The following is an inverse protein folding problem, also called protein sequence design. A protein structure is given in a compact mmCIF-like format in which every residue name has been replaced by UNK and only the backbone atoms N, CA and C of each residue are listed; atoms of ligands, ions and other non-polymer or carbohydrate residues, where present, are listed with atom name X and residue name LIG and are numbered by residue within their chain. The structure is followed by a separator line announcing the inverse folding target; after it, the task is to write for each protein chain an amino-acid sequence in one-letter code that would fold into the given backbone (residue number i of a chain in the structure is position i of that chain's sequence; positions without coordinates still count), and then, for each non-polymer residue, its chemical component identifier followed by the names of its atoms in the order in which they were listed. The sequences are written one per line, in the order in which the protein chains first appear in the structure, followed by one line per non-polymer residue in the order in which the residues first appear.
data_IF_371887034277
#
_entry.id   IF_371887034277
#
_cell.length_a   1.000
_cell.length_b   1.000
_cell.length_c   1.000
_cell.angle_alpha   90.00
_cell.angle_beta   90.00
_cell.angle_gamma   90.00
#
_symmetry.space_group_name_H-M   'P 1'
#
loop_
_entity.id
_entity.type
_entity.pdbx_description
1 polymer ?
#
# COMPACT_ATOMS: atom_id res chain seq x y z
N UNK A 1 -31.16 -0.27 17.89
CA UNK A 1 -30.76 0.63 18.19
C UNK A 1 -29.12 0.63 18.44
N UNK A 2 -28.17 1.28 18.14
CA UNK A 2 -26.52 1.10 18.16
C UNK A 2 -26.21 2.72 18.62
N UNK A 3 -25.46 2.40 20.13
CA UNK A 3 -24.53 3.32 20.52
C UNK A 3 -22.94 3.28 20.12
N UNK A 4 -22.52 4.07 19.42
CA UNK A 4 -21.49 4.06 19.19
C UNK A 4 -20.08 5.15 20.08
N UNK A 5 -18.96 4.23 20.78
CA UNK A 5 -18.61 4.93 21.54
C UNK A 5 -16.86 5.93 20.92
N UNK A 6 -17.09 6.43 20.77
CA UNK A 6 -16.07 7.70 20.71
C UNK A 6 -14.87 7.66 21.56
N UNK A 7 -13.51 6.64 20.87
CA UNK A 7 -12.32 6.68 21.66
C UNK A 7 -11.64 7.99 20.98
N UNK A 8 -10.99 9.05 22.02
CA UNK A 8 -10.46 10.11 21.94
C UNK A 8 -8.70 9.29 21.89
N UNK A 9 -8.50 9.40 20.77
CA UNK A 9 -6.57 8.83 20.97
C UNK A 9 -6.45 10.20 20.99
N UNK A 10 -5.17 10.81 21.99
CA UNK A 10 -4.38 11.83 21.64
C UNK A 10 -3.35 11.54 20.66
N UNK A 11 -3.35 12.19 19.70
CA UNK A 11 -2.52 11.58 18.61
C UNK A 11 -1.29 12.47 19.11
N UNK A 12 0.23 12.02 19.39
CA UNK A 12 1.21 12.98 19.45
C UNK A 12 1.74 13.02 18.32
N UNK A 13 1.99 14.40 17.91
CA UNK A 13 2.11 15.25 16.83
C UNK A 13 3.88 14.80 16.53
N UNK A 14 4.33 13.68 16.50
CA UNK A 14 5.74 13.33 16.46
C UNK A 14 6.07 14.76 14.77
N UNK A 15 6.77 15.23 14.55
CA UNK A 15 7.28 16.06 13.69
C UNK A 15 8.27 14.77 12.54
N UNK A 16 7.94 14.86 11.42
CA UNK A 16 8.40 13.31 10.79
C UNK A 16 9.18 14.27 9.67
N UNK A 17 10.42 14.41 9.92
CA UNK A 17 11.07 15.01 9.06
C UNK A 17 11.24 13.72 7.71
N UNK A 18 10.24 13.79 6.88
CA UNK A 18 10.60 13.92 5.42
C UNK A 18 11.75 13.95 4.68
N UNK A 19 12.52 13.17 4.94
CA UNK A 19 13.61 13.36 3.56
C UNK A 19 13.14 13.31 2.08
N UNK A 20 12.27 14.21 1.87
CA UNK A 20 11.82 14.74 0.55
C UNK A 20 13.06 14.70 -0.86
N UNK A 21 13.03 13.62 -1.00
CA UNK A 21 13.49 12.91 -2.36
C UNK A 21 12.07 12.96 -3.67
N UNK A 22 12.76 13.18 -4.86
CA UNK A 22 11.72 13.25 -5.33
C UNK A 22 10.46 12.08 -5.95
N UNK A 23 10.86 10.80 -5.34
CA UNK A 23 9.71 10.07 -5.12
C UNK A 23 8.76 9.97 -3.74
N UNK A 24 8.93 11.15 -2.65
CA UNK A 24 8.17 11.03 -1.91
C UNK A 24 7.11 12.23 -1.84
N UNK A 25 5.98 12.09 -1.05
CA UNK A 25 4.76 12.91 -1.29
C UNK A 25 3.55 12.85 -0.77
N UNK A 26 2.41 13.51 -0.99
CA UNK A 26 1.24 13.48 -0.43
C UNK A 26 0.36 12.47 -1.06
N UNK A 27 0.94 11.48 -1.73
CA UNK A 27 0.34 10.43 -2.74
C UNK A 27 0.31 9.56 -2.19
N UNK A 28 -0.76 8.32 -2.36
CA UNK A 28 -1.12 7.10 -1.93
C UNK A 28 -1.36 6.19 -2.77
N UNK A 29 -1.44 5.09 -2.71
CA UNK A 29 -1.72 3.90 -3.82
C UNK A 29 -2.37 3.45 -2.73
N UNK A 30 -3.94 2.57 -2.77
CA UNK A 30 -4.56 2.03 -2.51
C UNK A 30 -4.89 0.79 -3.43
N UNK A 31 -4.87 -0.57 -2.83
CA UNK A 31 -5.58 -1.87 -3.43
C UNK A 31 -6.19 -2.93 -2.48
N UNK A 32 -6.49 -3.72 -3.29
CA UNK A 32 -6.78 -5.41 -2.52
C UNK A 32 -6.31 -6.45 -2.77
N UNK A 33 -5.66 -7.32 -2.23
CA UNK A 33 -5.31 -8.88 -2.49
C UNK A 33 -6.61 -9.71 -2.34
N UNK A 34 -7.07 -10.34 -3.98
CA UNK A 34 -7.91 -11.26 -3.72
C UNK A 34 -7.79 -12.14 -4.86
N UNK A 35 -8.60 -13.34 -4.37
CA UNK A 35 -8.49 -14.84 -5.67
C UNK A 35 -9.62 -14.33 -6.29
N UNK A 36 -9.75 -15.04 -7.23
CA UNK A 36 -11.06 -15.12 -7.91
C UNK A 36 -12.22 -15.55 -6.91
N UNK A 37 -12.74 -14.14 -6.45
CA UNK A 37 -14.18 -14.49 -5.60
C UNK A 37 -13.84 -14.17 -4.05
N UNK A 38 -12.48 -14.44 -3.67
CA UNK A 38 -12.28 -14.63 -2.32
C UNK A 38 -11.09 -13.58 -1.93
N UNK A 39 -11.78 -12.83 -0.95
CA UNK A 39 -9.91 -12.30 0.24
C UNK A 39 -8.87 -13.39 -0.09
N UNK A 40 -8.10 -12.45 -0.46
CA UNK A 40 -6.62 -13.07 0.42
C UNK A 40 -5.61 -12.22 0.93
N UNK A 41 -6.17 -12.93 2.57
CA UNK A 41 -4.97 -11.61 3.34
C UNK A 41 -3.96 -12.10 3.74
N UNK A 42 -3.42 -10.74 4.32
CA UNK A 42 -1.73 -10.70 4.96
C UNK A 42 -1.05 -11.28 3.45
N UNK A 43 -0.77 -10.78 2.85
CA UNK A 43 -0.06 -10.85 1.30
C UNK A 43 1.30 -9.95 1.75
N UNK A 44 2.24 -9.76 1.24
CA UNK A 44 3.07 -9.30 1.13
C UNK A 44 2.99 -8.49 -0.34
N UNK A 45 2.92 -6.69 -0.64
CA UNK A 45 2.62 -6.00 -1.14
C UNK A 45 4.19 -5.28 -1.37
N UNK A 46 4.76 -5.05 -2.77
CA UNK A 46 5.65 -4.19 -3.36
C UNK A 46 5.19 -3.10 -3.96
N UNK A 47 5.80 -1.76 -3.61
CA UNK A 47 5.52 -0.84 -4.92
C UNK A 47 6.76 -0.68 -5.26
N UNK A 48 7.12 -0.41 -6.87
CA UNK A 48 8.23 -0.36 -7.10
C UNK A 48 7.85 1.29 -8.66
N UNK A 49 9.04 2.45 -8.20
CA UNK A 49 8.71 3.14 -9.06
C UNK A 49 9.10 2.47 -10.71
N UNK A 50 7.83 2.77 -11.55
CA UNK A 50 7.93 2.09 -12.78
C UNK A 50 9.15 2.25 -13.79
N UNK A 51 9.67 3.46 -13.62
CA UNK A 51 10.67 4.17 -14.50
C UNK A 51 12.45 3.78 -14.73
N UNK A 52 12.57 3.02 -13.29
CA UNK A 52 13.82 2.69 -12.70
C UNK A 52 13.84 0.97 -12.12
N UNK A 53 12.28 0.46 -11.62
CA UNK A 53 12.50 -0.55 -10.87
C UNK A 53 12.93 -0.29 -9.28
N UNK A 54 12.61 0.82 -8.72
CA UNK A 54 13.37 0.98 -7.85
C UNK A 54 12.17 0.46 -6.37
N UNK A 55 12.64 0.10 -5.63
CA UNK A 55 11.36 -0.53 -4.49
C UNK A 55 11.29 0.92 -3.60
N UNK A 56 10.43 1.07 -3.66
CA UNK A 56 9.39 2.55 -3.16
C UNK A 56 9.23 1.95 -1.67
N UNK A 57 8.28 1.17 -1.66
CA UNK A 57 7.72 0.65 -0.39
C UNK A 57 7.27 -1.08 -0.33
N UNK A 58 7.37 -1.30 0.68
CA UNK A 58 7.00 -2.93 1.06
C UNK A 58 5.81 -2.71 2.03
N UNK A 59 4.80 -3.52 2.26
CA UNK A 59 4.19 -3.74 3.49
C UNK A 59 3.10 -5.33 3.52
N UNK A 60 2.30 -5.21 4.17
CA UNK A 60 1.80 -6.65 4.24
C UNK A 60 -0.16 -6.03 3.92
N UNK A 61 -1.01 -6.87 3.44
CA UNK A 61 -2.37 -6.91 2.75
C UNK A 61 -2.87 -6.92 4.81
N UNK A 62 -4.20 -6.56 5.09
CA UNK A 62 -4.71 -6.34 5.88
C UNK A 62 -5.45 -7.91 6.04
N UNK A 63 -6.68 -7.85 6.83
CA UNK A 63 -7.31 -9.04 7.40
C UNK A 63 -8.43 -9.27 6.06
N UNK A 64 -8.65 -8.18 5.59
CA UNK A 64 -9.71 -7.91 4.85
C UNK A 64 -9.15 -8.09 3.29
N UNK A 65 -7.99 -8.01 3.03
CA UNK A 65 -6.96 -8.02 1.58
C UNK A 65 -6.84 -6.76 1.75
N UNK A 66 -7.11 -5.56 2.29
CA UNK A 66 -7.12 -4.00 1.74
C UNK A 66 -5.62 -4.05 1.85
N UNK A 67 -4.57 -2.91 1.46
CA UNK A 67 -3.55 -2.20 1.67
C UNK A 67 -3.47 -0.76 1.22
N UNK A 68 -2.54 -0.15 1.91
CA UNK A 68 -2.68 1.23 1.77
C UNK A 68 -1.30 1.24 2.13
N UNK A 69 -0.73 2.23 0.69
CA UNK A 69 0.99 2.87 0.80
C UNK A 69 0.67 4.43 0.80
N UNK A 70 1.49 5.15 1.33
CA UNK A 70 1.51 6.66 1.89
C UNK A 70 2.88 7.16 1.63
N UNK A 71 3.09 8.48 1.38
CA UNK A 71 4.59 9.27 1.23
C UNK A 71 5.10 8.82 -0.40
N UNK A 72 4.07 8.73 -1.34
CA UNK A 72 4.55 8.79 -2.93
C UNK A 72 4.46 9.59 -3.21
N UNK A 73 5.39 10.55 -4.44
CA UNK A 73 5.09 11.82 -4.81
C UNK A 73 3.52 11.08 -5.65
N UNK A 74 2.64 12.54 -5.65
CA UNK A 74 1.52 12.58 -6.78
C UNK A 74 1.69 12.43 -7.89
N UNK A 75 1.20 11.91 -8.63
CA UNK A 75 1.34 11.74 -10.43
C UNK A 75 2.41 10.62 -10.20
N UNK A 76 3.76 10.00 -9.77
CA UNK A 76 4.43 9.08 -9.73
C UNK A 76 3.74 7.59 -9.92
N UNK A 77 4.38 7.49 -11.54
CA UNK A 77 3.73 6.15 -12.09
C UNK A 77 4.64 4.73 -11.46
N UNK A 78 3.94 3.81 -10.87
CA UNK A 78 4.27 2.66 -9.89
C UNK A 78 3.82 1.72 -10.75
N UNK A 79 4.47 0.25 -10.38
CA UNK A 79 3.67 -0.79 -10.34
C UNK A 79 3.79 -1.77 -8.93
N UNK A 80 2.80 -2.28 -9.05
CA UNK A 80 2.75 -2.93 -7.50
C UNK A 80 2.51 -4.45 -7.61
N UNK A 81 3.64 -5.20 -7.16
CA UNK A 81 3.56 -6.65 -7.13
C UNK A 81 3.05 -7.07 -5.81
N UNK A 82 2.49 -8.31 -5.54
CA UNK A 82 2.13 -8.95 -4.58
C UNK A 82 2.20 -10.51 -4.59
N UNK A 83 3.10 -11.09 -3.45
CA UNK A 83 3.48 -12.50 -3.44
C UNK A 83 2.93 -13.08 -2.80
N UNK A 84 2.34 -14.14 -3.04
CA UNK A 84 1.87 -15.31 -2.33
C UNK A 84 2.88 -15.76 -1.18
N UNK A 85 2.78 -15.82 -0.06
CA UNK A 85 3.51 -15.72 1.36
C UNK A 85 3.50 -17.66 1.31
N UNK A 86 2.97 -18.63 0.74
CA UNK A 86 2.59 -19.96 1.00
C UNK A 86 3.44 -20.34 -0.31
N UNK A 87 3.76 -19.72 -1.34
CA UNK A 87 4.23 -20.16 -2.66
C UNK A 87 3.13 -20.90 -3.48
N UNK A 88 2.06 -20.98 -3.64
CA UNK A 88 0.68 -21.74 -3.88
C UNK A 88 0.27 -21.17 -5.11
N UNK A 89 0.54 -20.00 -5.66
CA UNK A 89 0.43 -19.16 -6.77
C UNK A 89 1.62 -18.18 -6.82
N UNK A 90 1.65 -18.10 -8.40
CA UNK A 90 2.93 -16.84 -8.91
C UNK A 90 2.43 -15.69 -8.31
N UNK A 91 3.31 -14.93 -8.52
CA UNK A 91 3.13 -13.33 -7.60
C UNK A 91 2.42 -12.31 -9.13
N UNK A 92 1.25 -11.68 -8.64
CA UNK A 92 0.45 -10.75 -9.14
C UNK A 92 0.88 -9.45 -9.53
N UNK A 93 0.97 -8.82 -10.71
CA UNK A 93 1.56 -7.26 -10.83
C UNK A 93 -0.10 -6.72 -11.26
N UNK A 94 -0.01 -5.71 -10.94
CA UNK A 94 -0.60 -4.54 -11.08
C UNK A 94 0.33 -3.49 -12.09
N UNK A 95 0.22 -3.11 -13.50
CA UNK A 95 1.22 -1.99 -13.74
C UNK A 95 0.74 -0.93 -14.14
N UNK A 96 1.36 0.16 -14.47
CA UNK A 96 0.64 1.54 -14.53
C UNK A 96 0.28 2.37 -13.31
N UNK A 97 0.56 1.82 -12.17
CA UNK A 97 -0.21 2.17 -10.94
C UNK A 97 0.06 4.02 -10.82
N UNK A 98 -0.68 4.75 -10.78
CA UNK A 98 -0.95 6.33 -10.39
C UNK A 98 -0.89 6.61 -9.22
N UNK A 99 0.12 7.08 -8.83
CA UNK A 99 -0.34 7.63 -7.17
C UNK A 99 -0.87 8.93 -6.65
N UNK A 100 -2.07 9.11 -6.19
CA UNK A 100 -3.33 10.03 -5.95
C UNK A 100 -3.32 10.35 -4.70
#
# INVERSE_FOLDING_TARGET
MIKIFRLKSRAVFKKIITAANSDQGFGQIKGQTQKVGAVYPIVPVCVFKRSTRQLLWETKSKADGTYAIRNIAVGLECFVVAFDPNNQFNAVISDKVVAE
#
